data_IF_702000187917
#
_entry.id   IF_702000187917
#
_cell.length_a   1.000
_cell.length_b   1.000
_cell.length_c   1.000
_cell.angle_alpha   90.00
_cell.angle_beta   90.00
_cell.angle_gamma   90.00
#
_symmetry.space_group_name_H-M   'P 1'
#
loop_
_entity.id
_entity.type
_entity.pdbx_description
1 polymer ?
#
# COMPACT_ATOMS: atom_id res chain seq x y z
N UNK A 1 27.35 -20.58 6.17
CA UNK A 1 27.18 -19.55 7.44
C UNK A 1 26.00 -18.69 7.79
N UNK A 2 25.76 -18.83 8.86
CA UNK A 2 24.00 -18.07 9.14
C UNK A 2 23.19 -18.47 8.60
N UNK A 3 22.25 -19.58 8.97
CA UNK A 3 20.40 -19.80 8.40
C UNK A 3 19.85 -19.03 9.37
N UNK A 4 19.04 -18.17 8.92
CA UNK A 4 18.00 -17.06 9.55
C UNK A 4 16.42 -17.40 9.14
N UNK A 5 16.01 -18.06 9.98
CA UNK A 5 14.48 -18.18 10.14
C UNK A 5 13.57 -17.23 9.46
N UNK A 6 12.49 -17.16 8.46
CA UNK A 6 11.17 -16.16 8.43
C UNK A 6 10.43 -16.87 9.59
N UNK A 7 10.21 -15.58 10.15
CA UNK A 7 9.24 -15.79 11.28
C UNK A 7 7.56 -15.59 10.75
N UNK A 8 7.14 -16.77 10.04
CA UNK A 8 5.91 -16.63 9.84
C UNK A 8 4.77 -16.25 10.81
N UNK A 9 4.11 -15.54 10.61
CA UNK A 9 2.67 -15.07 11.11
C UNK A 9 1.73 -15.96 10.87
N UNK A 10 1.35 -16.81 11.61
CA UNK A 10 -0.04 -17.80 11.63
C UNK A 10 -1.13 -16.88 11.81
N UNK A 11 -2.32 -16.31 10.97
CA UNK A 11 -3.20 -16.60 11.60
C UNK A 11 -4.42 -17.52 10.44
N UNK A 12 -5.01 -17.95 11.32
CA UNK A 12 -6.04 -18.73 10.72
C UNK A 12 -7.63 -17.74 10.42
N UNK A 13 -7.84 -18.14 8.60
CA UNK A 13 -9.41 -17.62 8.77
C UNK A 13 -9.87 -18.45 8.08
N UNK A 14 -11.22 -19.14 8.52
CA UNK A 14 -12.16 -19.85 7.34
C UNK A 14 -13.00 -18.99 7.64
N UNK A 15 -13.50 -18.58 6.16
CA UNK A 15 -14.39 -17.78 5.75
C UNK A 15 -15.49 -19.25 5.31
N UNK A 16 -16.36 -19.67 5.76
CA UNK A 16 -17.64 -20.19 5.33
C UNK A 16 -18.45 -19.13 4.49
N UNK A 17 -18.87 -20.06 3.34
CA UNK A 17 -20.28 -19.43 2.83
C UNK A 17 -21.21 -19.74 3.61
N UNK A 18 -22.50 -18.70 3.58
CA UNK A 18 -23.47 -19.03 4.70
C UNK A 18 -24.26 -20.04 3.98
N UNK A 19 -24.54 -21.24 5.25
CA UNK A 19 -25.94 -22.06 5.30
C UNK A 19 -27.36 -21.29 5.51
N UNK A 20 -28.13 -21.57 4.50
CA UNK A 20 -29.93 -21.33 4.64
C UNK A 20 -30.12 -22.27 5.77
N UNK A 21 -30.74 -21.68 6.65
CA UNK A 21 -32.36 -22.50 7.46
C UNK A 21 -33.00 -21.93 7.92
N UNK A 22 -34.43 -22.09 7.90
CA UNK A 22 -35.40 -21.69 8.00
C UNK A 22 -36.12 -21.69 9.65
N UNK A 23 -36.98 -21.34 10.06
CA UNK A 23 -38.32 -20.97 10.22
C UNK A 23 -38.20 -21.27 12.00
N UNK A 24 -38.98 -20.56 12.78
CA UNK A 24 -39.23 -20.76 14.31
C UNK A 24 -39.68 -20.08 15.55
N UNK A 25 -40.93 -19.15 15.04
CA UNK A 25 -41.90 -18.52 15.87
C UNK A 25 -41.94 -18.85 17.65
N UNK A 26 -42.04 -18.18 18.28
CA UNK A 26 -43.00 -17.82 19.34
C UNK A 26 -42.83 -16.95 20.38
N UNK A 27 -44.00 -15.72 20.59
CA UNK A 27 -43.85 -14.80 21.21
C UNK A 27 -44.03 -15.34 22.87
N UNK A 28 -43.63 -14.42 23.91
CA UNK A 28 -44.62 -14.52 25.39
C UNK A 28 -44.78 -13.13 26.12
N UNK A 29 -45.76 -12.33 26.24
CA UNK A 29 -45.46 -11.25 27.12
C UNK A 29 -45.61 -11.73 28.79
N UNK A 30 -45.17 -10.47 29.50
CA UNK A 30 -45.72 -10.79 30.90
C UNK A 30 -45.56 -9.69 31.75
N UNK A 31 -46.54 -8.82 31.71
CA UNK A 31 -46.85 -7.11 32.34
C UNK A 31 -47.15 -7.35 34.00
N UNK A 32 -46.54 -6.38 34.48
CA UNK A 32 -47.75 -6.00 35.33
C UNK A 32 -47.56 -4.88 36.77
N UNK A 33 -47.18 -3.05 36.63
CA UNK A 33 -47.84 -2.14 37.79
C UNK A 33 -46.97 -2.12 38.89
N UNK A 34 -46.78 -1.09 39.86
CA UNK A 34 -47.92 -0.07 39.88
C UNK A 34 -47.48 0.69 40.81
N UNK A 35 -47.94 1.95 40.61
CA UNK A 35 -47.93 3.07 41.54
C UNK A 35 -47.29 3.62 42.45
N UNK A 36 -47.40 5.14 43.33
CA UNK A 36 -48.34 6.15 43.04
C UNK A 36 -47.43 7.44 43.66
N UNK A 37 -47.72 8.58 43.71
CA UNK A 37 -47.63 10.01 44.60
C UNK A 37 -46.45 10.17 45.49
N UNK A 38 -47.06 11.95 45.80
CA UNK A 38 -46.91 12.60 45.33
C UNK A 38 -46.32 13.82 46.17
N UNK A 39 -46.60 14.85 45.99
CA UNK A 39 -46.06 16.20 46.51
C UNK A 39 -46.17 16.61 48.37
N UNK A 40 -45.01 18.02 48.73
CA UNK A 40 -44.81 19.05 49.24
C UNK A 40 -44.24 19.29 49.99
N UNK A 41 -43.74 20.58 49.71
CA UNK A 41 -43.10 21.53 50.68
C UNK A 41 -43.38 21.99 52.05
N UNK A 42 -42.78 21.55 53.22
CA UNK A 42 -42.18 22.57 53.96
C UNK A 42 -41.57 22.75 54.90
N UNK A 43 -40.82 24.01 55.21
CA UNK A 43 -39.42 24.08 56.02
C UNK A 43 -39.49 23.68 57.48
N UNK A 44 -38.17 23.36 57.76
CA UNK A 44 -37.78 23.28 59.36
C UNK A 44 -35.94 23.65 59.50
N UNK A 45 -35.84 24.42 59.67
CA UNK A 45 -33.95 25.11 59.98
C UNK A 45 -33.74 24.50 61.13
N UNK A 46 -32.17 23.99 61.57
CA UNK A 46 -31.01 24.45 62.29
C UNK A 46 -30.43 23.46 62.33
N UNK A 47 -28.95 23.89 62.28
CA UNK A 47 -27.50 23.66 63.01
C UNK A 47 -26.86 22.12 63.10
N UNK A 48 -26.18 21.78 61.73
CA UNK A 48 -25.00 21.35 61.58
C UNK A 48 -23.56 21.96 61.14
N UNK A 49 -23.31 23.05 61.21
CA UNK A 49 -22.54 23.50 60.12
C UNK A 49 -20.83 24.09 60.81
N UNK A 50 -20.72 23.31 61.34
CA UNK A 50 -18.87 24.04 61.69
C UNK A 50 -17.72 23.43 61.64
N UNK A 51 -17.93 21.60 61.38
CA UNK A 51 -17.18 20.83 61.01
C UNK A 51 -17.00 19.90 59.43
N UNK A 52 -17.81 20.86 58.75
CA UNK A 52 -17.51 21.20 56.92
C UNK A 52 -17.04 22.07 56.64
N UNK A 53 -16.28 23.43 57.03
CA UNK A 53 -15.02 24.00 56.56
C UNK A 53 -13.61 23.46 56.65
N UNK A 54 -13.35 22.62 57.30
CA UNK A 54 -11.88 21.94 57.26
C UNK A 54 -11.50 21.06 55.88
N UNK A 55 -12.83 20.41 55.27
CA UNK A 55 -12.77 19.87 54.06
C UNK A 55 -13.13 20.50 53.12
N UNK A 56 -13.47 21.67 52.99
CA UNK A 56 -13.57 22.71 51.96
C UNK A 56 -12.08 23.45 51.69
N UNK A 57 -11.21 23.75 52.84
CA UNK A 57 -9.74 24.40 52.21
C UNK A 57 -8.66 23.36 51.37
N UNK A 58 -8.83 21.91 52.20
CA UNK A 58 -8.10 20.71 51.43
C UNK A 58 -8.50 20.88 49.88
N UNK A 59 -10.14 20.41 49.64
CA UNK A 59 -10.42 20.68 48.53
C UNK A 59 -9.80 21.83 47.15
N UNK A 60 -9.98 23.28 48.14
CA UNK A 60 -9.95 24.21 47.25
C UNK A 60 -8.27 24.85 46.97
N UNK A 61 -7.43 24.50 48.09
CA UNK A 61 -6.27 24.91 47.79
C UNK A 61 -5.27 24.16 47.50
N UNK A 62 -5.57 22.34 47.74
CA UNK A 62 -4.84 21.26 47.24
C UNK A 62 -4.81 21.05 45.80
N UNK A 63 -5.98 20.87 45.53
CA UNK A 63 -6.05 19.88 44.39
C UNK A 63 -5.18 20.92 43.00
N UNK A 64 -5.96 22.62 43.15
CA UNK A 64 -5.37 23.32 42.13
C UNK A 64 -3.69 23.26 41.66
N UNK A 65 -3.25 23.57 43.45
CA UNK A 65 -1.59 23.31 43.19
C UNK A 65 -1.23 22.07 42.79
N UNK A 66 -1.75 21.00 43.05
CA UNK A 66 -1.66 19.27 42.67
C UNK A 66 -1.67 19.80 40.99
N UNK A 67 -2.38 20.12 40.34
CA UNK A 67 -3.04 20.58 39.30
C UNK A 67 -2.22 21.48 38.42
N UNK A 68 -1.44 22.31 39.49
CA UNK A 68 -0.44 23.03 38.25
C UNK A 68 0.89 22.70 38.97
N UNK A 69 1.29 21.71 39.63
CA UNK A 69 2.16 21.22 39.53
C UNK A 69 2.43 20.06 38.71
N UNK A 70 1.28 19.47 38.52
CA UNK A 70 1.42 17.79 37.40
C UNK A 70 1.70 19.01 35.62
N UNK A 71 0.70 20.19 36.04
CA UNK A 71 0.96 20.86 34.37
C UNK A 71 2.08 21.33 34.34
N UNK A 72 3.00 22.13 35.53
CA UNK A 72 4.28 22.44 35.13
C UNK A 72 5.14 21.17 35.05
N UNK A 73 5.08 20.22 35.79
CA UNK A 73 6.11 18.69 35.45
C UNK A 73 5.50 18.43 33.86
N UNK A 74 4.71 18.66 33.68
CA UNK A 74 3.75 17.73 32.15
C UNK A 74 4.38 18.94 30.96
N UNK A 75 4.71 20.21 31.21
CA UNK A 75 5.00 21.07 30.46
C UNK A 75 6.77 21.09 30.37
N UNK A 76 7.13 20.86 31.47
CA UNK A 76 8.75 20.36 31.65
C UNK A 76 9.39 19.41 30.72
N UNK A 77 8.78 18.65 31.48
CA UNK A 77 8.83 16.99 30.41
C UNK A 77 8.91 17.19 28.97
N UNK A 78 7.76 17.84 28.10
CA UNK A 78 7.63 18.00 27.31
C UNK A 78 8.78 19.04 26.66
N UNK A 79 8.92 20.04 27.51
CA UNK A 79 10.15 20.90 26.80
C UNK A 79 11.22 20.49 26.65
N UNK A 80 11.92 19.48 27.51
CA UNK A 80 12.94 18.47 27.85
C UNK A 80 12.71 17.54 26.45
N UNK A 81 11.74 16.93 26.35
CA UNK A 81 11.45 15.95 24.95
C UNK A 81 11.65 16.58 23.80
N UNK A 82 11.21 18.20 24.03
CA UNK A 82 10.93 18.90 22.29
C UNK A 82 13.18 19.54 22.44
N UNK A 83 13.89 19.35 23.41
CA UNK A 83 14.98 19.71 24.06
C UNK A 83 15.83 18.71 23.39
N UNK A 84 15.68 17.65 23.59
CA UNK A 84 15.97 16.41 23.64
C UNK A 84 16.13 15.53 22.28
N UNK A 85 15.28 16.16 21.34
CA UNK A 85 14.51 15.18 20.59
C UNK A 85 14.65 16.62 19.22
N UNK A 86 15.36 17.34 18.97
CA UNK A 86 15.47 17.65 17.38
C UNK A 86 16.24 16.65 16.90
N UNK A 87 15.91 15.44 16.09
CA UNK A 87 17.08 14.53 15.71
C UNK A 87 18.38 15.53 14.83
N UNK A 88 19.59 15.57 15.10
CA UNK A 88 20.13 15.81 13.89
C UNK A 88 20.05 15.83 12.70
N UNK A 89 19.26 16.55 12.16
CA UNK A 89 18.96 16.71 10.45
C UNK A 89 20.74 16.28 9.83
N UNK A 90 20.94 15.36 9.60
CA UNK A 90 21.70 15.06 8.31
C UNK A 90 20.88 16.00 7.08
N UNK A 91 21.79 16.52 6.74
CA UNK A 91 21.12 17.09 5.09
C UNK A 91 20.98 15.87 4.62
N UNK A 92 19.75 15.93 4.46
CA UNK A 92 19.18 14.67 3.66
C UNK A 92 18.79 14.71 2.12
N UNK A 93 19.87 13.85 1.47
CA UNK A 93 19.79 14.64 -0.34
C UNK A 93 18.65 13.73 -0.49
N UNK A 94 17.09 14.88 -1.26
CA UNK A 94 16.07 14.22 -1.47
C UNK A 94 15.73 13.06 -2.47
N UNK A 95 14.82 11.76 -2.14
CA UNK A 95 14.12 11.00 -3.27
C UNK A 95 13.62 12.16 -4.00
N UNK A 96 13.25 12.15 -5.37
CA UNK A 96 12.91 12.61 -6.32
C UNK A 96 11.38 11.66 -6.76
N UNK A 97 11.58 10.90 -7.08
CA UNK A 97 10.38 9.69 -7.40
C UNK A 97 10.69 8.37 -7.44
N UNK A 98 9.86 7.80 -7.05
CA UNK A 98 10.17 6.01 -6.99
C UNK A 98 9.10 5.23 -7.58
N UNK A 99 9.55 4.27 -8.30
CA UNK A 99 8.55 3.56 -9.51
C UNK A 99 8.22 2.26 -8.04
N UNK A 100 6.97 2.78 -7.64
CA UNK A 100 6.34 2.04 -6.40
C UNK A 100 5.64 0.77 -6.33
N UNK A 101 5.11 0.59 -7.39
CA UNK A 101 4.73 -1.00 -7.80
C UNK A 101 3.86 -0.75 -8.87
N UNK A 102 2.90 -1.96 -8.92
CA UNK A 102 2.78 -3.36 -8.17
C UNK A 102 3.84 -4.17 -9.05
N UNK A 103 3.99 -4.97 -8.40
CA UNK A 103 5.11 -6.47 -9.04
C UNK A 103 4.40 -7.31 -10.19
N UNK A 104 4.95 -7.23 -11.25
CA UNK A 104 4.48 -7.43 -12.81
C UNK A 104 3.59 -7.06 -13.25
N UNK A 105 3.52 -5.57 -13.25
CA UNK A 105 2.74 -4.20 -13.57
C UNK A 105 3.88 -3.76 -14.62
N UNK A 106 5.18 -4.02 -15.43
CA UNK A 106 5.95 -3.25 -15.99
C UNK A 106 6.82 -2.43 -15.40
N UNK A 107 7.18 -2.47 -13.90
CA UNK A 107 7.93 -1.54 -13.14
C UNK A 107 9.49 -1.62 -13.81
N UNK A 108 10.15 -3.11 -14.47
CA UNK A 108 11.10 -3.40 -14.54
C UNK A 108 11.63 -2.64 -15.77
N UNK A 109 10.91 -2.80 -16.90
CA UNK A 109 10.59 -1.49 -17.87
C UNK A 109 10.75 -0.33 -17.76
N UNK A 110 9.76 0.19 -16.85
CA UNK A 110 10.32 1.14 -16.55
C UNK A 110 11.89 1.90 -15.43
N UNK A 111 12.39 1.05 -14.78
CA UNK A 111 13.74 1.24 -14.23
C UNK A 111 14.50 1.18 -15.73
N UNK A 112 14.34 0.04 -16.35
CA UNK A 112 15.54 0.03 -17.25
C UNK A 112 15.55 1.13 -18.42
N UNK A 113 14.27 1.73 -18.88
CA UNK A 113 14.38 3.18 -19.63
C UNK A 113 15.07 4.21 -18.58
N UNK A 114 14.48 4.41 -17.88
CA UNK A 114 14.90 5.42 -16.54
C UNK A 114 16.84 5.76 -15.90
N UNK A 115 16.79 4.35 -16.02
CA UNK A 115 18.08 4.06 -15.44
C UNK A 115 19.06 4.80 -16.48
N UNK A 116 18.86 4.70 -17.96
CA UNK A 116 19.37 4.62 -19.17
C UNK A 116 19.27 6.01 -19.38
N UNK A 117 18.29 7.13 -18.85
CA UNK A 117 18.26 8.61 -19.05
C UNK A 117 19.01 9.56 -18.51
N UNK A 118 19.43 10.46 -19.30
CA UNK A 118 20.39 11.15 -19.27
C UNK A 118 20.21 12.17 -17.87
N UNK A 119 19.09 12.66 -17.37
CA UNK A 119 18.66 13.33 -16.50
C UNK A 119 18.19 12.57 -15.20
N UNK A 120 17.75 11.34 -15.16
CA UNK A 120 17.81 10.32 -14.04
C UNK A 120 19.23 9.67 -13.43
N UNK A 121 18.98 9.70 -11.98
CA UNK A 121 20.16 9.20 -10.95
C UNK A 121 19.49 8.00 -10.56
N UNK A 122 19.38 6.78 -11.09
CA UNK A 122 18.45 5.49 -10.10
C UNK A 122 20.07 4.66 -10.94
N UNK A 123 19.50 3.20 -9.68
CA UNK A 123 20.35 2.09 -9.54
C UNK A 123 19.49 1.16 -10.72
N UNK A 124 20.53 0.25 -11.77
CA UNK A 124 19.95 -0.50 -12.72
C UNK A 124 19.12 -1.86 -12.13
N UNK A 125 19.43 -1.39 -11.01
CA UNK A 125 18.42 -3.32 -9.84
C UNK A 125 17.72 -2.43 -8.86
N UNK A 126 16.63 -3.02 -8.82
CA UNK A 126 15.66 -2.95 -7.48
C UNK A 126 16.40 -2.54 -6.63
N UNK A 127 15.68 -1.16 -5.25
CA UNK A 127 16.34 -1.01 -4.14
C UNK A 127 15.00 -0.84 -3.54
N UNK A 128 14.65 -1.93 -2.64
CA UNK A 128 13.73 -2.21 -1.78
C UNK A 128 14.06 -1.69 -0.38
N UNK A 129 15.08 -1.15 -0.26
CA UNK A 129 15.49 -1.36 1.41
C UNK A 129 14.19 -0.35 2.18
N UNK A 130 13.91 0.72 1.65
CA UNK A 130 12.81 1.40 2.77
C UNK A 130 11.72 1.16 2.77
N UNK A 131 11.29 -0.38 2.25
CA UNK A 131 9.78 -0.61 2.37
C UNK A 131 10.58 -2.04 3.06
N UNK A 132 11.31 -2.75 3.55
CA UNK A 132 11.86 -3.69 4.88
C UNK A 132 10.84 -3.37 6.09
N UNK A 133 10.20 -4.50 6.35
CA UNK A 133 9.15 -3.93 8.30
C UNK A 133 9.72 -4.14 8.89
N UNK A 134 11.01 -5.15 9.10
CA UNK A 134 11.76 -5.61 10.68
C UNK A 134 12.35 -4.50 10.96
N UNK A 135 13.25 -3.90 10.41
CA UNK A 135 14.18 -2.84 10.38
C UNK A 135 13.14 -1.45 11.13
N UNK A 136 14.22 -0.62 12.13
CA UNK A 136 14.06 0.58 12.51
C UNK A 136 13.99 1.33 11.32
N UNK A 137 12.71 2.76 11.64
CA UNK A 137 12.54 3.59 10.04
C UNK A 137 14.21 4.29 10.36
N UNK A 138 15.15 4.80 11.36
CA UNK A 138 16.20 5.26 11.13
C UNK A 138 17.39 4.52 10.53
N UNK A 139 17.28 3.33 10.58
CA UNK A 139 18.12 2.63 9.74
C UNK A 139 17.99 2.65 8.39
N UNK A 140 16.42 2.81 7.65
CA UNK A 140 16.09 2.49 6.62
C UNK A 140 15.93 3.54 6.13
N UNK A 141 16.29 4.81 6.42
CA UNK A 141 16.19 6.16 6.57
C UNK A 141 18.27 6.54 5.99
N UNK A 142 18.42 5.92 7.06
CA UNK A 142 20.14 6.16 6.63
C UNK A 142 20.85 5.10 5.77
N UNK A 143 20.26 3.84 5.41
CA UNK A 143 20.41 3.14 4.09
C UNK A 143 19.58 3.91 2.84
N UNK A 144 19.08 4.41 2.51
CA UNK A 144 18.32 5.30 1.48
C UNK A 144 19.32 6.71 1.40
N UNK A 145 19.64 7.49 2.33
CA UNK A 145 20.33 8.51 2.08
C UNK A 145 22.01 8.46 1.73
N UNK A 146 22.45 6.82 2.58
CA UNK A 146 23.45 6.38 1.36
C UNK A 146 23.55 5.87 0.42
N UNK A 147 22.44 5.33 -0.24
CA UNK A 147 22.18 4.54 -1.54
C UNK A 147 21.92 6.31 -2.34
N UNK A 148 21.34 7.09 -1.89
CA UNK A 148 21.28 8.24 -2.95
C UNK A 148 22.55 9.41 -2.90
N UNK A 149 23.41 9.04 -1.92
CA UNK A 149 24.94 9.72 -1.85
C UNK A 149 25.44 9.28 -2.93
N UNK A 150 25.16 7.70 -3.38
CA UNK A 150 26.05 6.83 -4.25
C UNK A 150 25.70 6.91 -5.24
N UNK A 151 24.59 7.00 -5.58
CA UNK A 151 23.66 7.59 -7.19
C UNK A 151 24.79 9.10 -7.93
N UNK A 152 24.94 10.03 -6.62
CA UNK A 152 25.35 11.08 -7.10
C UNK A 152 26.94 11.10 -7.60
N UNK A 153 27.53 9.87 -6.93
CA UNK A 153 28.96 9.67 -6.87
C UNK A 153 29.83 9.42 -8.10
N UNK A 154 28.67 9.05 -9.18
CA UNK A 154 29.12 8.16 -10.43
C UNK A 154 29.33 9.68 -11.58
N UNK A 155 30.59 9.60 -11.74
CA UNK A 155 30.77 10.71 -12.64
C UNK A 155 30.63 10.75 -13.89
N UNK A 156 29.70 11.95 -14.13
CA UNK A 156 29.63 12.06 -15.63
C UNK A 156 30.65 12.51 -16.51
N UNK A 157 30.10 11.89 -17.87
CA UNK A 157 31.40 12.04 -18.65
C UNK A 157 32.07 13.37 -19.14
N UNK A 158 30.38 13.77 -19.04
CA UNK A 158 29.95 15.08 -19.77
C UNK A 158 30.57 16.77 -19.02
N UNK A 159 31.19 17.55 -18.87
CA UNK A 159 31.48 18.42 -18.22
C UNK A 159 30.25 19.53 -18.00
N UNK A 160 28.81 18.77 -18.14
CA UNK A 160 27.77 19.87 -18.33
C UNK A 160 27.06 19.47 -16.96
N UNK A 161 26.78 20.24 -16.02
CA UNK A 161 25.96 20.12 -14.43
C UNK A 161 24.74 20.02 -14.99
N UNK A 162 24.53 18.53 -14.99
CA UNK A 162 22.98 18.41 -15.44
C UNK A 162 22.68 17.66 -14.03
N UNK A 163 21.27 18.01 -13.74
CA UNK A 163 20.90 18.35 -12.36
C UNK A 163 19.98 16.58 -12.46
N UNK A 164 20.57 15.99 -12.52
CA UNK A 164 19.87 14.76 -12.25
C UNK A 164 18.62 14.36 -11.44
N UNK A 165 17.58 13.27 -11.48
CA UNK A 165 16.19 13.52 -11.07
C UNK A 165 17.02 12.08 -10.02
N UNK A 166 16.68 11.84 -8.87
CA UNK A 166 16.61 10.57 -7.93
C UNK A 166 15.88 9.79 -8.01
N UNK A 167 16.18 8.70 -8.64
CA UNK A 167 15.30 7.48 -8.73
C UNK A 167 15.40 6.36 -7.93
N UNK A 168 14.38 5.62 -7.76
CA UNK A 168 14.24 4.35 -7.03
C UNK A 168 13.64 3.42 -7.33
N UNK A 169 13.58 2.08 -8.18
CA UNK A 169 12.44 1.15 -8.30
C UNK A 169 12.43 0.13 -7.09
N UNK A 170 11.23 0.08 -6.42
CA UNK A 170 10.61 -0.60 -5.40
C UNK A 170 9.06 -1.31 -5.54
N UNK A 171 8.66 -2.28 -5.92
CA UNK A 171 7.59 -2.97 -6.59
C UNK A 171 6.53 -2.79 -5.73
N UNK A 172 7.57 -3.68 -3.64
CA UNK A 172 6.75 -3.47 -2.76
C UNK A 172 5.92 -2.37 -1.95
N UNK A 173 6.52 -1.15 -2.54
CA UNK A 173 7.15 0.19 -1.87
C UNK A 173 5.17 0.41 -0.80
N UNK A 174 4.27 0.23 -1.80
CA UNK A 174 2.51 0.78 -1.29
C UNK A 174 2.12 -0.78 -0.55
N UNK A 175 2.70 -1.81 -0.31
CA UNK A 175 2.65 -3.30 0.71
C UNK A 175 2.58 -2.79 2.28
N UNK A 176 3.25 -1.72 2.34
CA UNK A 176 2.83 -1.63 3.75
C UNK A 176 3.37 0.20 4.02
N UNK A 177 2.11 1.06 5.21
CA UNK A 177 2.14 1.99 5.17
C UNK A 177 3.58 2.57 6.14
N UNK A 178 4.91 1.87 6.03
CA UNK A 178 6.05 2.22 7.00
C UNK A 178 6.64 2.83 5.52
N UNK A 179 6.84 2.44 4.58
CA UNK A 179 7.39 3.18 3.12
C UNK A 179 6.81 4.75 3.28
N UNK A 180 5.47 4.67 2.84
CA UNK A 180 4.86 5.87 3.10
C UNK A 180 5.00 7.16 4.30
N UNK A 181 4.83 6.52 5.28
CA UNK A 181 5.46 7.22 6.67
C UNK A 181 6.74 7.75 6.23
N UNK A 182 7.78 6.46 5.71
CA UNK A 182 9.61 7.37 5.82
C UNK A 182 9.65 8.23 4.58
N UNK A 183 8.76 8.11 3.38
CA UNK A 183 8.64 9.04 2.61
C UNK A 183 8.26 10.23 2.94
N UNK A 184 7.27 10.23 3.81
CA UNK A 184 6.73 11.98 3.56
C UNK A 184 7.68 12.22 4.82
N UNK A 185 8.16 11.92 5.79
CA UNK A 185 9.31 12.34 6.00
C UNK A 185 11.11 13.30 6.34
N UNK A 186 10.86 12.01 4.69
CA UNK A 186 12.30 12.23 4.40
C UNK A 186 12.30 13.50 2.67
N UNK A 187 11.35 12.75 2.37
CA UNK A 187 11.62 13.58 0.88
C UNK A 187 9.50 13.62 0.59
N UNK A 188 9.14 14.76 1.09
CA UNK A 188 7.24 15.07 1.09
C UNK A 188 6.87 15.18 -0.25
N UNK A 189 8.30 15.81 -1.28
CA UNK A 189 7.70 16.12 -2.35
C UNK A 189 8.15 14.74 -3.70
N UNK A 190 8.49 14.06 -2.79
CA UNK A 190 8.48 12.63 -3.66
C UNK A 190 7.18 11.55 -5.08
N UNK A 191 7.76 11.98 -5.69
CA UNK A 191 6.50 11.78 -6.93
C UNK A 191 6.33 10.23 -6.79
N UNK A 192 5.33 9.32 -6.87
CA UNK A 192 4.90 8.17 -7.52
C UNK A 192 4.63 7.85 -8.60
N UNK A 193 5.40 6.78 -9.20
CA UNK A 193 4.78 6.26 -10.69
C UNK A 193 4.60 4.70 -10.04
N UNK A 194 3.20 4.55 -10.73
CA UNK A 194 2.34 3.26 -9.75
C UNK A 194 1.66 2.55 -11.79
N UNK A 195 2.34 1.18 -11.51
CA UNK A 195 1.38 0.43 -12.62
C UNK A 195 0.04 -0.70 -11.94
N UNK A 196 -0.72 -0.81 -12.65
CA UNK A 196 -1.39 -1.73 -12.68
C UNK A 196 -1.95 -2.54 -13.38
N UNK A 197 -2.28 -3.35 -13.36
CA UNK A 197 -2.33 -4.89 -14.21
C UNK A 197 -4.33 -5.38 -14.18
N UNK A 198 -4.39 -6.06 -15.27
CA UNK A 198 -5.70 -6.95 -14.74
C UNK A 198 -5.33 -7.92 -13.44
N UNK A 199 -6.49 -7.75 -12.69
CA UNK A 199 -6.16 -8.74 -11.20
C UNK A 199 -5.71 -10.44 -11.71
N UNK A 200 -6.35 -10.36 -11.99
CA UNK A 200 -6.39 -12.52 -12.34
C UNK A 200 -5.08 -12.29 -13.21
N UNK A 201 -4.96 -11.92 -14.55
CA UNK A 201 -3.48 -11.54 -14.90
C UNK A 201 -2.35 -11.25 -14.06
N UNK A 202 -2.05 -10.25 -13.16
CA UNK A 202 -1.41 -9.90 -12.74
C UNK A 202 -1.28 -11.27 -11.65
N UNK A 203 -1.95 -11.72 -11.17
CA UNK A 203 -1.84 -12.80 -9.95
C UNK A 203 -1.19 -14.23 -10.87
N UNK A 204 -1.27 -14.52 -11.79
CA UNK A 204 -0.43 -15.65 -12.74
C UNK A 204 0.66 -15.12 -13.06
N UNK A 205 0.91 -14.09 -13.21
CA UNK A 205 2.06 -13.60 -13.62
C UNK A 205 2.99 -13.38 -12.57
N UNK A 206 2.45 -13.26 -10.94
CA UNK A 206 3.00 -13.50 -9.56
C UNK A 206 3.60 -14.87 -9.38
N UNK A 207 2.50 -15.53 -9.19
CA UNK A 207 2.49 -16.66 -9.18
C UNK A 207 3.76 -17.40 -9.63
N UNK A 208 3.89 -17.49 -11.37
CA UNK A 208 4.55 -17.96 -12.25
C UNK A 208 6.14 -17.26 -11.66
N UNK A 209 6.38 -15.84 -11.61
CA UNK A 209 7.26 -15.34 -11.11
C UNK A 209 8.06 -15.73 -9.92
N UNK A 210 7.23 -16.47 -8.97
CA UNK A 210 7.34 -16.82 -7.48
C UNK A 210 7.90 -18.27 -7.83
N UNK A 211 7.48 -18.85 -9.04
CA UNK A 211 8.24 -20.32 -9.01
C UNK A 211 9.59 -20.29 -9.92
N UNK A 212 9.72 -19.41 -10.89
CA UNK A 212 10.82 -18.97 -11.50
C UNK A 212 11.85 -18.94 -10.52
N UNK A 213 11.42 -17.69 -9.42
CA UNK A 213 12.47 -17.33 -8.51
C UNK A 213 12.87 -18.70 -7.26
N UNK A 214 11.99 -19.48 -7.50
CA UNK A 214 12.59 -21.36 -6.53
C UNK A 214 13.59 -21.77 -7.69
N UNK A 215 13.10 -21.70 -8.83
CA UNK A 215 14.47 -22.47 -10.10
C UNK A 215 15.73 -21.67 -10.11
N UNK A 216 15.85 -20.53 -10.32
CA UNK A 216 17.09 -19.44 -10.20
C UNK A 216 17.79 -19.55 -9.39
N UNK A 217 17.00 -19.15 -8.25
CA UNK A 217 17.96 -19.30 -7.02
C UNK A 217 18.10 -20.97 -6.48
N UNK A 218 17.55 -22.15 -7.49
CA UNK A 218 18.40 -23.52 -7.06
C UNK A 218 17.92 -23.74 -5.64
N UNK A 219 16.73 -23.63 -5.17
CA UNK A 219 15.73 -23.28 -3.97
C UNK A 219 15.32 -25.02 -4.19
N UNK A 220 14.75 -25.84 -3.06
CA UNK A 220 13.82 -26.82 -3.53
C UNK A 220 12.33 -26.75 -3.72
N UNK A 221 12.27 -27.37 -4.44
CA UNK A 221 10.84 -27.39 -5.07
C UNK A 221 9.28 -27.88 -4.92
N UNK A 222 9.76 -29.06 -4.06
CA UNK A 222 8.77 -30.10 -3.69
C UNK A 222 8.27 -28.83 -2.34
N UNK A 223 8.31 -27.51 -2.26
CA UNK A 223 7.29 -26.60 -1.32
C UNK A 223 7.26 -25.77 -2.29
N UNK A 224 6.76 -26.14 -3.39
CA UNK A 224 5.84 -25.35 -4.23
C UNK A 224 4.32 -25.75 -4.24
N UNK A 225 3.74 -24.92 -3.33
CA UNK A 225 2.44 -25.46 -3.45
C UNK A 225 1.02 -24.72 -4.36
N UNK A 226 0.05 -25.67 -4.76
CA UNK A 226 -1.21 -25.38 -5.75
C UNK A 226 -1.72 -23.77 -5.90
N UNK A 227 -2.13 -23.49 -6.20
CA UNK A 227 -2.44 -21.85 -5.98
C UNK A 227 -3.71 -21.86 -5.79
N UNK A 228 -4.97 -22.97 -5.99
CA UNK A 228 -6.22 -23.07 -5.44
C UNK A 228 -5.89 -23.24 -3.57
N UNK A 229 -5.28 -23.91 -3.17
CA UNK A 229 -4.68 -24.38 -1.78
C UNK A 229 -4.16 -22.83 -1.12
N UNK A 230 -3.62 -21.97 -1.50
CA UNK A 230 -2.91 -21.35 -1.10
C UNK A 230 -4.12 -19.96 -1.26
N UNK A 231 -5.20 -19.86 -2.65
CA UNK A 231 -5.95 -18.85 -1.79
C UNK A 231 -7.26 -19.29 -1.15
N UNK A 232 -7.45 -20.89 -1.07
CA UNK A 232 -8.14 -21.17 -0.25
C UNK A 232 -7.91 -21.03 1.58
N UNK A 233 -6.56 -21.27 1.94
CA UNK A 233 -5.62 -20.80 3.02
C UNK A 233 -6.04 -22.37 3.21
N UNK A 234 -6.22 -23.64 2.68
CA UNK A 234 -5.74 -24.84 2.90
C UNK A 234 -4.01 -25.03 3.18
N UNK A 235 -2.88 -23.73 2.72
CA UNK A 235 -1.93 -23.80 3.25
C UNK A 235 -1.54 -22.31 3.53
N UNK A 236 -0.40 -22.24 4.33
CA UNK A 236 0.25 -20.89 4.33
C UNK A 236 0.38 -20.15 2.99
N UNK A 237 0.20 -19.13 3.15
CA UNK A 237 0.77 -17.94 2.31
C UNK A 237 2.42 -18.22 1.74
N UNK A 238 2.40 -18.59 0.72
CA UNK A 238 3.62 -18.97 -0.10
C UNK A 238 4.02 -17.49 -0.55
N UNK A 239 5.57 -16.68 -0.27
CA UNK A 239 5.66 -16.04 -1.31
C UNK A 239 5.15 -14.63 -1.50
N UNK A 240 4.33 -14.32 -0.16
CA UNK A 240 3.24 -13.50 -0.65
C UNK A 240 2.23 -13.13 -1.66
N UNK A 241 1.79 -15.01 -2.15
CA UNK A 241 0.76 -15.11 -2.53
C UNK A 241 -0.22 -15.23 -2.22
N UNK A 242 -1.16 -14.52 -2.58
CA UNK A 242 -2.70 -14.37 -1.69
C UNK A 242 -3.40 -13.93 -2.92
N UNK A 243 -4.72 -13.66 -2.46
CA UNK A 243 -5.85 -12.97 -3.27
C UNK A 243 -5.85 -11.05 -3.07
N UNK A 244 -5.54 -10.79 -1.81
CA UNK A 244 -5.19 -9.27 -2.06
C UNK A 244 -4.20 -8.85 -2.46
N UNK A 245 -3.10 -9.66 -3.40
CA UNK A 245 -1.96 -9.23 -4.03
C UNK A 245 -2.71 -8.43 -5.13
N UNK A 246 -3.78 -8.98 -5.75
CA UNK A 246 -4.27 -8.61 -7.04
C UNK A 246 -5.51 -7.23 -6.69
N UNK A 247 -5.84 -6.83 -5.02
CA UNK A 247 -6.52 -5.45 -4.83
C UNK A 247 -5.62 -4.44 -4.67
N UNK A 248 -5.70 -3.79 -5.93
CA UNK A 248 -4.92 -2.56 -5.78
C UNK A 248 -5.28 -1.30 -5.14
N UNK A 249 -6.60 -1.62 -5.21
CA UNK A 249 -7.33 -0.40 -4.03
C UNK A 249 -7.33 -0.79 -2.95
N UNK A 250 -6.35 -1.46 -2.46
CA UNK A 250 -6.87 -2.14 -0.86
C UNK A 250 -4.77 -1.14 0.00
N UNK A 251 -4.23 -1.13 -1.32
CA UNK A 251 -2.86 -0.77 -1.10
C UNK A 251 -3.14 1.15 -0.67
N UNK A 252 -3.60 1.74 -2.39
CA UNK A 252 -3.72 2.39 -2.95
C UNK A 252 -4.61 3.50 -1.78
N UNK A 253 -5.52 3.03 -1.06
CA UNK A 253 -6.48 3.90 -0.11
C UNK A 253 -5.24 4.34 1.07
N UNK A 254 -4.26 3.84 1.26
CA UNK A 254 -3.38 4.28 1.96
C UNK A 254 -2.35 5.89 1.92
N UNK A 255 -2.78 6.00 0.30
CA UNK A 255 -2.40 7.30 0.06
C UNK A 255 -3.54 8.11 0.37
N UNK A 256 -4.43 7.95 0.39
CA UNK A 256 -5.02 8.72 0.64
C UNK A 256 -5.53 10.27 0.04
N UNK A 257 -5.74 9.63 -1.61
CA UNK A 257 -6.27 10.68 -2.28
C UNK A 257 -7.72 10.86 -2.97
N UNK A 258 -8.54 9.80 -2.38
CA UNK A 258 -9.90 9.85 -2.36
C UNK A 258 -10.47 9.94 -0.84
N UNK A 259 -11.43 10.07 -1.32
CA UNK A 259 -12.51 10.61 0.49
C UNK A 259 -12.97 9.12 0.94
N UNK A 260 -12.04 9.25 1.62
CA UNK A 260 -12.08 7.85 3.12
C UNK A 260 -13.36 7.39 3.49
N UNK A 261 -14.23 6.38 3.21
CA UNK A 261 -15.29 6.04 3.80
C UNK A 261 -15.26 5.15 5.35
N UNK A 262 -16.06 4.80 6.13
CA UNK A 262 -16.12 4.10 7.65
C UNK A 262 -15.65 2.31 7.11
N UNK A 263 -15.85 1.65 5.67
CA UNK A 263 -15.73 0.61 5.42
C UNK A 263 -14.43 0.61 4.57
N UNK A 264 -13.64 1.75 4.66
CA UNK A 264 -12.36 1.68 3.73
C UNK A 264 -11.30 1.70 5.13
N UNK A 265 -12.06 2.66 6.37
CA UNK A 265 -11.22 2.06 7.52
C UNK A 265 -11.15 0.93 7.99
N UNK A 266 -12.33 0.15 7.93
CA UNK A 266 -12.33 -1.17 8.53
C UNK A 266 -11.54 -2.16 7.71
N UNK A 267 -11.87 -1.79 6.41
CA UNK A 267 -10.29 -2.77 5.88
C UNK A 267 -9.64 -2.80 6.12
N UNK A 268 -9.07 -1.56 6.51
CA UNK A 268 -7.57 -1.07 6.46
C UNK A 268 -7.00 -1.40 8.16
N UNK A 269 -7.94 -1.63 8.86
CA UNK A 269 -8.15 -2.10 10.13
C UNK A 269 -7.62 -3.76 10.23
N UNK A 270 -8.27 -4.52 9.33
CA UNK A 270 -8.23 -6.00 9.64
C UNK A 270 -6.22 -6.16 8.65
N UNK A 271 -6.01 -4.95 8.02
CA UNK A 271 -4.28 -4.90 7.70
C UNK A 271 -3.71 -4.63 8.65
N UNK A 272 -2.65 -4.91 8.78
CA UNK A 272 -1.99 -4.60 10.43
C UNK A 272 -0.84 -3.85 9.96
N UNK A 273 -0.34 -4.21 8.67
CA UNK A 273 0.88 -3.67 7.17
C UNK A 273 0.19 -2.53 6.81
N UNK A 274 -0.92 -2.23 7.18
CA UNK A 274 -1.78 -0.50 6.18
C UNK A 274 -1.95 -0.13 6.87
N UNK A 275 -2.02 1.20 6.78
CA UNK A 275 -2.59 2.70 6.96
C UNK A 275 -2.52 3.67 6.13
N UNK A 276 -3.53 4.71 6.88
CA UNK A 276 -2.94 6.08 6.09
C UNK A 276 -1.84 6.63 6.83
N UNK A 277 -1.24 7.71 5.80
CA UNK A 277 -0.26 8.16 6.76
C UNK A 277 -0.58 9.40 5.38
N UNK A 278 -0.29 10.58 6.72
CA UNK A 278 -0.56 12.08 6.06
C UNK A 278 0.70 11.96 4.96
N UNK A 279 0.32 12.83 4.04
CA UNK A 279 1.73 13.06 2.74
C UNK A 279 0.80 13.64 1.90
N UNK A 280 1.95 14.27 0.93
CA UNK A 280 1.99 15.47 -0.23
C UNK A 280 2.30 14.87 -1.89
N UNK A 281 2.23 13.24 -2.06
CA UNK A 281 3.00 12.62 -3.03
C UNK A 281 2.19 13.03 -4.28
N UNK A 282 2.68 13.44 -5.22
CA UNK A 282 1.95 13.42 -6.50
C UNK A 282 2.07 11.91 -6.67
N UNK A 283 0.87 11.38 -8.26
CA UNK A 283 1.18 10.43 -8.38
C UNK A 283 1.03 10.13 -10.17
N UNK A 284 1.73 9.00 -10.41
CA UNK A 284 1.52 8.90 -11.87
C UNK A 284 1.02 7.33 -12.15
N UNK A 285 -0.26 7.34 -12.41
CA UNK A 285 -1.06 5.82 -12.41
C UNK A 285 -0.74 5.67 -13.80
N UNK A 286 -0.58 4.41 -14.16
CA UNK A 286 -0.24 3.73 -15.58
C UNK A 286 -1.15 2.40 -15.53
N UNK A 287 -1.57 2.18 -16.47
CA UNK A 287 -2.16 0.26 -17.11
C UNK A 287 -1.16 -0.40 -17.66
N UNK A 288 -0.72 -1.65 -17.69
CA UNK A 288 0.37 -2.19 -18.00
C UNK A 288 0.10 -2.19 -19.43
N UNK A 289 -0.62 -2.05 -19.97
CA UNK A 289 -1.18 -2.08 -21.97
C UNK A 289 -1.10 -0.72 -22.11
N UNK A 290 -0.43 0.11 -21.34
CA UNK A 290 0.38 1.57 -21.95
C UNK A 290 1.23 1.34 -22.38
N UNK A 291 2.26 0.58 -22.01
CA UNK A 291 3.49 0.61 -22.11
C UNK A 291 4.22 -0.83 -22.85
N UNK A 292 3.30 -1.39 -23.48
CA UNK A 292 3.44 -2.17 -24.47
C UNK A 292 2.08 -1.88 -25.13
N UNK A 293 1.73 -1.16 -25.23
CA UNK A 293 0.59 0.15 -26.55
C UNK A 293 1.22 -0.44 -27.98
N UNK A 294 0.44 -0.89 -29.05
CA UNK A 294 0.98 -1.02 -30.20
C UNK A 294 0.47 0.62 -31.17
N UNK A 295 -0.03 1.00 -30.70
CA UNK A 295 -0.76 2.29 -31.02
C UNK A 295 0.34 3.93 -31.10
N UNK A 296 1.49 3.64 -31.79
CA UNK A 296 2.67 4.87 -31.64
C UNK A 296 1.98 5.76 -31.25
N UNK A 297 1.16 6.89 -31.35
CA UNK A 297 0.35 8.17 -30.86
C UNK A 297 0.58 7.80 -29.97
N UNK A 298 -0.19 7.34 -28.74
CA UNK A 298 -0.66 6.38 -27.90
C UNK A 298 0.61 6.33 -26.47
N UNK A 299 1.21 5.31 -27.20
CA UNK A 299 2.79 5.20 -26.93
C UNK A 299 3.45 6.35 -26.59
N UNK A 300 3.25 7.31 -27.55
CA UNK A 300 4.33 8.66 -27.36
C UNK A 300 3.80 9.82 -26.23
N UNK A 301 2.67 9.69 -26.46
CA UNK A 301 2.43 10.45 -25.26
C UNK A 301 1.62 10.27 -24.32
N UNK A 302 2.07 8.47 -23.86
CA UNK A 302 2.47 8.06 -22.64
C UNK A 302 4.09 8.32 -22.23
N UNK A 303 4.67 8.27 -23.25
CA UNK A 303 5.83 9.03 -23.03
C UNK A 303 6.18 10.39 -22.37
N UNK A 304 5.51 11.28 -23.42
CA UNK A 304 5.84 12.64 -23.05
C UNK A 304 5.13 13.14 -21.27
N UNK A 305 4.11 11.75 -21.19
CA UNK A 305 3.33 12.57 -19.41
C UNK A 305 4.13 12.65 -18.77
N UNK A 306 4.57 10.73 -19.09
CA UNK A 306 5.69 10.71 -17.80
C UNK A 306 7.04 11.72 -17.97
N UNK A 307 7.19 11.58 -18.83
CA UNK A 307 8.58 12.94 -18.77
C UNK A 307 8.24 14.18 -18.13
N UNK A 308 6.80 14.91 -18.28
CA UNK A 308 6.46 16.09 -17.92
C UNK A 308 6.21 15.52 -16.56
N UNK A 309 5.46 14.79 -16.11
CA UNK A 309 5.38 14.14 -14.55
C UNK A 309 6.53 13.97 -13.80
N UNK A 310 7.66 13.29 -14.38
CA UNK A 310 8.80 13.63 -13.68
C UNK A 310 9.55 14.99 -14.22
N UNK A 311 9.52 15.73 -14.50
CA UNK A 311 9.95 17.40 -14.90
C UNK A 311 11.37 16.77 -15.27
N UNK A 312 11.37 15.94 -16.62
CA UNK A 312 12.76 15.92 -17.71
C UNK A 312 12.56 16.47 -19.27
N UNK A 313 13.95 17.05 -19.13
CA UNK A 313 14.21 17.88 -20.42
C UNK A 313 14.08 16.68 -21.76
N UNK A 314 15.02 16.19 -21.35
CA UNK A 314 14.87 15.13 -22.79
C UNK A 314 14.05 14.07 -22.68
N UNK A 315 13.30 13.26 -24.39
CA UNK A 315 12.42 12.24 -24.43
C UNK A 315 13.07 11.19 -23.30
N UNK A 316 12.04 10.30 -23.40
CA UNK A 316 12.18 9.13 -23.25
C UNK A 316 12.47 8.35 -24.36
N UNK A 317 12.81 7.46 -24.32
CA UNK A 317 12.95 6.38 -26.05
C UNK A 317 12.09 5.24 -25.48
N UNK A 318 11.34 5.21 -26.57
CA UNK A 318 10.52 3.98 -26.76
C UNK A 318 10.84 2.97 -25.70
N UNK A 319 9.61 2.54 -25.25
CA UNK A 319 10.18 1.43 -23.82
C UNK A 319 9.94 -0.02 -24.53
N UNK A 320 11.06 -0.22 -24.18
CA UNK A 320 11.76 -1.76 -24.69
C UNK A 320 10.71 -3.09 -23.91
N UNK A 321 10.80 -4.53 -24.69
CA UNK A 321 10.25 -5.47 -24.55
C UNK A 321 11.67 -6.31 -23.94
N UNK A 322 11.88 -5.61 -22.64
CA UNK A 322 13.23 -6.42 -22.33
C UNK A 322 13.09 -7.37 -21.30
N UNK A 323 11.80 -7.75 -21.12
CA UNK A 323 11.29 -8.59 -19.82
C UNK A 323 10.44 -9.47 -20.82
N UNK A 324 10.46 -10.59 -21.88
CA UNK A 324 9.89 -11.41 -22.60
C UNK A 324 9.76 -11.93 -21.12
N UNK A 325 8.14 -12.71 -21.06
CA UNK A 325 7.98 -13.88 -19.94
C UNK A 325 8.62 -14.81 -20.38
N UNK A 326 9.90 -15.56 -19.16
CA UNK A 326 10.86 -16.80 -20.07
C UNK A 326 9.22 -17.76 -19.67
N UNK A 327 8.36 -17.29 -19.28
CA UNK A 327 7.17 -18.31 -18.25
C UNK A 327 6.24 -18.96 -19.19
N UNK A 328 6.54 -19.14 -20.62
CA UNK A 328 5.15 -19.19 -21.48
C UNK A 328 6.01 -20.04 -22.10
N UNK A 329 5.75 -21.39 -22.71
CA UNK A 329 5.52 -22.63 -23.62
C UNK A 329 7.15 -23.30 -23.12
N UNK A 330 7.98 -23.52 -23.93
CA UNK A 330 8.67 -24.66 -23.99
C UNK A 330 9.82 -24.09 -22.90
N UNK A 331 10.02 -22.98 -22.39
CA UNK A 331 10.48 -22.68 -21.13
C UNK A 331 9.62 -22.50 -20.04
N UNK A 332 8.72 -22.78 -19.39
CA UNK A 332 7.81 -23.14 -18.64
C UNK A 332 8.27 -24.53 -17.75
N UNK A 333 8.18 -23.80 -16.25
CA UNK A 333 8.54 -25.32 -15.40
C UNK A 333 7.37 -25.54 -15.29
N UNK A 334 7.52 -26.90 -14.42
CA UNK A 334 6.67 -27.87 -14.72
C UNK A 334 5.42 -27.01 -13.52
N UNK A 335 5.54 -26.28 -12.72
CA UNK A 335 4.29 -26.37 -12.04
C UNK A 335 4.27 -24.84 -12.25
N UNK A 336 4.06 -24.51 -13.16
CA UNK A 336 3.83 -23.27 -14.18
C UNK A 336 2.62 -23.35 -14.22
N UNK A 337 1.69 -22.12 -14.31
CA UNK A 337 0.48 -21.96 -14.51
C UNK A 337 -0.18 -21.56 -15.30
N UNK A 338 -1.08 -21.99 -15.98
CA UNK A 338 -2.32 -21.10 -17.09
C UNK A 338 -3.70 -21.02 -15.92
N UNK A 339 -4.22 -19.82 -15.42
CA UNK A 339 -5.25 -19.35 -15.22
C UNK A 339 -6.28 -19.46 -15.93
N UNK A 340 -6.31 -19.56 -17.29
CA UNK A 340 -7.51 -19.87 -17.74
C UNK A 340 -7.88 -21.49 -17.74
N UNK A 341 -7.45 -22.34 -17.01
CA UNK A 341 -7.41 -23.61 -17.00
C UNK A 341 -8.73 -23.93 -16.13
N UNK A 342 -9.55 -25.08 -16.59
CA UNK A 342 -10.69 -25.19 -15.87
C UNK A 342 -11.05 -24.96 -14.51
N UNK A 343 -9.71 -25.57 -13.89
CA UNK A 343 -9.69 -25.98 -12.39
C UNK A 343 -9.52 -24.91 -11.76
N UNK A 344 -9.14 -23.58 -12.20
CA UNK A 344 -9.39 -22.07 -11.91
C UNK A 344 -10.84 -21.36 -12.01
N UNK A 345 -11.61 -21.92 -11.99
CA UNK A 345 -12.79 -21.27 -12.87
C UNK A 345 -13.40 -20.39 -11.35
N UNK A 346 -12.90 -21.48 -10.15
CA UNK A 346 -13.41 -20.24 -8.77
C UNK A 346 -13.07 -19.46 -8.44
N UNK A 347 -11.56 -19.38 -8.96
CA UNK A 347 -10.52 -18.42 -8.34
C UNK A 347 -10.65 -17.64 -9.14
N UNK A 348 -10.71 -17.43 -10.83
CA UNK A 348 -11.22 -16.58 -11.53
C UNK A 348 -12.29 -15.35 -11.19
N UNK A 349 -13.33 -16.25 -10.77
CA UNK A 349 -14.43 -15.86 -10.00
C UNK A 349 -14.63 -14.77 -8.76
N UNK A 350 -13.89 -15.42 -7.91
CA UNK A 350 -13.51 -14.11 -7.24
C UNK A 350 -12.42 -13.50 -7.61
N UNK A 351 -11.61 -13.45 -7.71
CA UNK A 351 -10.16 -12.53 -8.47
C UNK A 351 -11.86 -11.46 -9.25
N UNK A 352 -12.40 -11.55 -9.86
CA UNK A 352 -13.67 -10.73 -11.45
C UNK A 352 -14.22 -10.16 -10.05
N UNK A 353 -14.89 -10.71 -8.91
CA UNK A 353 -15.30 -9.49 -8.02
C UNK A 353 -14.52 -8.68 -7.74
N UNK A 354 -13.33 -8.61 -7.25
CA UNK A 354 -12.43 -7.61 -6.97
C UNK A 354 -11.74 -7.03 -7.94
N UNK A 355 -11.95 -7.27 -9.41
CA UNK A 355 -11.62 -6.20 -10.13
C UNK A 355 -12.13 -5.82 -10.35
N UNK A 356 -13.37 -6.11 -10.62
CA UNK A 356 -14.46 -4.75 -10.62
C UNK A 356 -14.72 -4.01 -9.79
N UNK A 357 -14.52 -4.21 -8.03
CA UNK A 357 -14.20 -3.12 -6.98
C UNK A 357 -12.81 -2.35 -7.27
N UNK A 358 -12.05 -2.57 -7.84
CA UNK A 358 -10.50 -2.26 -7.65
C UNK A 358 -11.09 -1.18 -8.81
N UNK A 359 -11.55 -1.87 -9.92
CA UNK A 359 -11.65 -0.55 -11.64
C UNK A 359 -12.40 0.65 -10.71
N UNK A 360 -13.74 -0.08 -9.71
CA UNK A 360 -14.62 1.59 -10.09
C UNK A 360 -13.89 2.10 -9.40
N UNK A 361 -13.15 1.67 -7.90
CA UNK A 361 -12.69 2.58 -7.23
C UNK A 361 -11.47 3.64 -8.04
N UNK A 362 -10.49 2.43 -8.64
CA UNK A 362 -9.51 3.61 -9.33
C UNK A 362 -10.06 4.53 -10.49
N UNK A 363 -11.28 4.29 -11.20
CA UNK A 363 -12.19 5.22 -11.51
C UNK A 363 -12.13 6.68 -10.92
N UNK A 364 -12.34 6.95 -9.11
CA UNK A 364 -12.56 7.44 -8.87
C UNK A 364 -11.08 8.23 -8.22
N UNK A 365 -10.13 7.58 -8.07
CA UNK A 365 -8.85 7.74 -7.71
C UNK A 365 -8.05 8.42 -8.96
N UNK A 366 -8.31 8.32 -10.06
CA UNK A 366 -7.47 9.19 -11.16
C UNK A 366 -8.54 10.68 -11.33
N UNK A 367 -9.43 10.81 -10.45
CA UNK A 367 -10.27 12.24 -10.21
C UNK A 367 -9.44 13.44 -9.49
N UNK A 368 -8.15 12.13 -8.28
CA UNK A 368 -7.88 13.41 -7.81
C UNK A 368 -6.70 14.33 -8.08
N UNK A 369 -6.69 15.48 -7.76
CA UNK A 369 -5.92 16.28 -8.57
C UNK A 369 -4.80 16.31 -8.61
N UNK A 370 -4.29 15.39 -7.45
CA UNK A 370 -2.57 15.01 -7.51
C UNK A 370 -2.09 13.68 -7.86
N UNK A 371 -3.07 12.83 -8.93
CA UNK A 371 -3.16 11.98 -9.17
C UNK A 371 -3.01 12.23 -11.12
N UNK A 372 -1.91 11.70 -11.88
CA UNK A 372 -1.97 12.17 -13.40
C UNK A 372 -2.26 10.92 -13.83
N UNK A 373 -2.56 10.85 -14.85
CA UNK A 373 -2.93 9.84 -15.88
C UNK A 373 -2.61 9.98 -17.46
N UNK A 374 -1.65 8.94 -18.41
CA UNK A 374 -1.39 9.56 -19.53
C UNK A 374 -2.98 8.97 -20.59
N UNK A 375 -3.05 8.94 -21.26
CA UNK A 375 -4.46 8.88 -22.48
C UNK A 375 -5.46 8.29 -21.66
N UNK A 376 -5.95 9.47 -21.14
CA UNK A 376 -7.10 9.32 -20.19
C UNK A 376 -8.64 8.16 -20.28
N UNK A 377 -8.98 8.47 -21.75
CA UNK A 377 -9.60 7.60 -22.02
C UNK A 377 -9.47 6.06 -22.41
N UNK A 378 -8.25 5.75 -22.69
CA UNK A 378 -7.68 4.77 -22.55
C UNK A 378 -7.44 3.93 -21.64
N UNK A 379 -6.84 4.94 -20.66
CA UNK A 379 -7.28 4.11 -19.12
C UNK A 379 -8.62 3.70 -19.00
N UNK A 380 -9.89 4.42 -19.07
CA UNK A 380 -11.12 4.06 -18.76
C UNK A 380 -11.70 2.84 -19.53
N UNK A 381 -11.24 2.91 -21.16
CA UNK A 381 -11.29 1.84 -21.58
C UNK A 381 -11.11 0.66 -21.33
N UNK A 382 -9.97 0.77 -20.78
CA UNK A 382 -8.99 -0.69 -20.26
C UNK A 382 -9.58 -0.94 -18.28
N UNK A 383 -9.84 -0.14 -17.72
CA UNK A 383 -10.62 -0.69 -16.57
C UNK A 383 -12.01 -0.94 -16.52
N UNK A 384 -12.52 -1.23 -17.95
CA UNK A 384 -13.77 -1.15 -18.48
C UNK A 384 -13.62 -2.60 -18.79
N UNK A 385 -12.21 -3.14 -19.60
CA UNK A 385 -12.38 -4.41 -19.91
C UNK A 385 -12.07 -5.11 -18.69
N UNK A 386 -11.57 -4.76 -17.39
CA UNK A 386 -11.13 -5.71 -16.22
C UNK A 386 -13.01 -5.78 -15.63
N UNK A 387 -13.75 -5.69 -16.10
CA UNK A 387 -15.18 -6.24 -15.34
C UNK A 387 -15.46 -7.48 -16.50
N UNK A 388 -14.50 -8.08 -17.49
CA UNK A 388 -14.83 -9.41 -18.15
C UNK A 388 -13.74 -10.28 -17.74
N UNK A 389 -13.57 -11.81 -17.24
CA UNK A 389 -12.77 -12.70 -17.22
C UNK A 389 -12.03 -12.95 -18.52
N UNK A 390 -10.33 -12.48 -18.46
CA UNK A 390 -9.86 -12.31 -19.73
C UNK A 390 -9.75 -13.91 -20.51
N UNK A 391 -9.95 -14.86 -19.32
CA UNK A 391 -10.23 -16.45 -20.02
C UNK A 391 -11.46 -16.75 -20.86
N UNK A 392 -12.42 -15.67 -20.57
CA UNK A 392 -13.97 -16.47 -20.89
C UNK A 392 -13.82 -15.60 -22.52
N UNK A 393 -12.90 -14.51 -22.98
CA UNK A 393 -13.04 -14.49 -24.17
C UNK A 393 -12.59 -15.24 -25.22
N UNK A 394 -13.42 -15.99 -25.83
CA UNK A 394 -13.10 -17.26 -26.52
C UNK A 394 -11.92 -16.51 -27.85
N UNK A 395 -10.73 -17.15 -27.56
CA UNK A 395 -9.82 -16.77 -28.43
C UNK A 395 -10.07 -17.17 -29.83
N UNK A 396 -10.31 -16.11 -30.45
CA UNK A 396 -9.51 -16.22 -31.92
C UNK A 396 -7.96 -15.68 -31.61
N UNK A 397 -7.29 -17.17 -30.53
CA UNK A 397 -5.93 -16.60 -31.08
C UNK A 397 -5.58 -17.84 -31.86
#
# INVERSE_FOLDING_TARGET
MASMRSAVHRHHFSALLPRVDSDGDETKEGDTSKRRRGSSLCSLYNHKNVQRNRFVVVLLVLIPLACYYVYVHATSKRAQLFAAGIPKVHPSVPLDFIVAGFPKCGTTTLLYALHKHPEVAMSPIENCQIARPIQQDDVNLKRLNKDLLQLDATPDESNDIILKKRGIKCPDALHTYKVIHRLAQHSPSCKFVIGVRHPIQMLQSFYNYRITEIYDKSLPKDNIPDLVDILQGTVPIWKDVSIDVARFELYLLQLAKTALTLADLETLQEHDWLAVKPNRFDVFLYTLDQINDEDVSRAAAFRGDLQSFLGLSNPLEPLGHENLNHFVGGQAHTETIDICEPHFDGVREALLRNSQATAAWIRTFIDAPTVTVSNRNHVLETLSAWDVDPCSVEETR
#
